data_IF_095878604816
#
_entry.id   IF_095878604816
#
_cell.length_a   1.000
_cell.length_b   1.000
_cell.length_c   1.000
_cell.angle_alpha   90.00
_cell.angle_beta   90.00
_cell.angle_gamma   90.00
#
_symmetry.space_group_name_H-M   'P 1'
#
loop_
_entity.id
_entity.type
_entity.pdbx_description
1 polymer ?
#
# COMPACT_ATOMS: atom_id res chain seq x y z
N UNK A 1 30.25 1.77 21.12
CA UNK A 1 30.95 0.29 20.23
C UNK A 1 30.53 -0.59 20.13
N UNK A 2 28.90 -1.39 19.89
CA UNK A 2 29.53 -2.50 20.58
C UNK A 2 30.42 -3.62 19.32
N UNK A 3 30.95 -4.57 19.95
CA UNK A 3 31.90 -5.38 19.05
C UNK A 3 31.25 -7.00 18.82
N UNK A 4 30.72 -7.31 17.13
CA UNK A 4 30.16 -8.17 16.92
C UNK A 4 31.01 -9.48 17.37
N UNK A 5 30.58 -10.29 17.48
CA UNK A 5 31.04 -11.45 17.57
C UNK A 5 31.98 -12.04 16.41
N UNK A 6 32.76 -13.24 16.93
CA UNK A 6 33.34 -13.71 15.77
C UNK A 6 32.44 -14.49 14.88
N UNK A 7 31.41 -15.05 15.62
CA UNK A 7 30.61 -15.55 14.31
C UNK A 7 29.84 -14.57 13.32
N UNK A 8 29.43 -13.74 14.01
CA UNK A 8 28.60 -12.49 13.22
C UNK A 8 29.40 -11.31 12.17
N UNK A 9 31.11 -11.46 12.63
CA UNK A 9 31.65 -11.03 11.66
C UNK A 9 32.16 -11.90 10.69
N UNK A 10 31.89 -13.37 10.78
CA UNK A 10 31.68 -14.20 9.65
C UNK A 10 30.63 -14.42 8.91
N UNK A 11 29.61 -14.46 9.54
CA UNK A 11 28.48 -14.26 8.51
C UNK A 11 28.13 -13.07 7.76
N UNK A 12 28.71 -11.57 8.68
CA UNK A 12 28.79 -10.49 7.89
C UNK A 12 29.98 -10.71 5.98
N UNK A 13 30.59 -11.16 6.82
CA UNK A 13 31.74 -11.25 5.61
C UNK A 13 31.53 -12.17 4.75
N UNK A 14 31.07 -13.49 4.80
CA UNK A 14 30.08 -14.15 3.70
C UNK A 14 29.08 -13.31 2.78
N UNK A 15 28.33 -12.36 3.80
CA UNK A 15 27.20 -12.46 3.12
C UNK A 15 27.92 -10.76 2.40
N UNK A 16 28.57 -10.02 2.35
CA UNK A 16 29.68 -8.87 1.74
C UNK A 16 30.02 -10.37 0.20
N UNK A 17 30.91 -11.49 0.92
CA UNK A 17 31.71 -11.96 -0.23
C UNK A 17 30.25 -12.69 -1.09
N UNK A 18 29.01 -13.14 -0.85
CA UNK A 18 28.09 -13.08 -1.85
C UNK A 18 27.59 -12.23 -2.88
N UNK A 19 27.93 -11.26 -2.23
CA UNK A 19 27.17 -9.72 -2.68
C UNK A 19 27.83 -9.71 -3.59
N UNK A 20 29.50 -9.46 -3.17
CA UNK A 20 30.22 -9.04 -4.41
C UNK A 20 30.23 -9.46 -5.60
N UNK A 21 30.06 -11.01 -5.31
CA UNK A 21 30.09 -12.20 -6.53
C UNK A 21 28.69 -12.44 -7.42
N UNK A 22 27.51 -11.91 -6.73
CA UNK A 22 26.54 -12.27 -7.13
C UNK A 22 25.58 -10.39 -7.61
N UNK A 23 25.99 -9.37 -6.98
CA UNK A 23 25.38 -8.22 -7.58
C UNK A 23 25.66 -7.89 -8.88
N UNK A 24 26.93 -8.00 -9.58
CA UNK A 24 26.64 -7.82 -11.26
C UNK A 24 25.45 -8.71 -12.01
N UNK A 25 25.71 -9.77 -11.93
CA UNK A 25 24.12 -10.59 -12.28
C UNK A 25 23.08 -10.51 -11.63
N UNK A 26 22.86 -9.79 -10.52
CA UNK A 26 21.86 -9.65 -10.02
C UNK A 26 21.12 -8.04 -10.49
N UNK A 27 22.09 -7.02 -10.60
CA UNK A 27 21.97 -5.74 -11.26
C UNK A 27 21.60 -5.74 -12.73
N UNK A 28 22.19 -6.39 -13.35
CA UNK A 28 21.99 -6.75 -14.68
C UNK A 28 20.33 -7.38 -14.82
N UNK A 29 20.10 -8.35 -13.78
CA UNK A 29 18.51 -9.44 -14.10
C UNK A 29 17.67 -8.43 -13.88
N UNK A 30 17.64 -7.72 -12.90
CA UNK A 30 16.58 -6.84 -12.31
C UNK A 30 16.50 -5.34 -12.81
N UNK A 31 17.41 -4.89 -13.52
CA UNK A 31 17.53 -4.20 -14.83
C UNK A 31 16.83 -4.44 -15.68
N UNK A 32 16.82 -5.52 -16.00
CA UNK A 32 15.77 -6.30 -17.11
C UNK A 32 14.80 -6.32 -17.34
N UNK A 33 14.05 -7.22 -15.66
CA UNK A 33 13.10 -6.94 -15.28
C UNK A 33 12.12 -5.65 -15.25
N UNK A 34 12.93 -4.81 -14.73
CA UNK A 34 12.51 -2.97 -14.64
C UNK A 34 12.14 -2.89 -15.56
N UNK A 35 12.94 -2.57 -17.23
CA UNK A 35 12.88 -2.06 -18.31
C UNK A 35 11.32 -2.88 -18.83
N UNK A 36 11.16 -4.21 -18.36
CA UNK A 36 10.29 -5.21 -19.24
C UNK A 36 9.08 -4.33 -18.82
N UNK A 37 8.62 -4.43 -17.22
CA UNK A 37 7.95 -3.84 -16.38
C UNK A 37 7.34 -2.21 -17.27
N UNK A 38 8.63 -1.35 -17.40
CA UNK A 38 8.25 0.09 -18.01
C UNK A 38 7.50 -0.15 -19.14
N UNK A 39 8.27 -1.09 -20.17
CA UNK A 39 7.86 -0.92 -21.62
C UNK A 39 6.60 -1.66 -21.89
N UNK A 40 5.99 -2.13 -20.92
CA UNK A 40 4.44 -2.90 -20.87
C UNK A 40 3.69 -1.81 -19.80
N UNK A 41 4.39 -0.58 -19.31
CA UNK A 41 2.93 -0.07 -18.28
C UNK A 41 3.25 1.02 -19.68
N UNK A 42 4.14 1.45 -20.61
CA UNK A 42 3.84 2.20 -21.52
C UNK A 42 2.64 1.74 -22.65
N UNK A 43 2.89 0.67 -23.00
CA UNK A 43 2.16 -0.53 -23.99
C UNK A 43 0.31 -0.39 -23.44
N UNK A 44 0.53 -0.65 -21.59
CA UNK A 44 -0.37 -0.35 -21.45
C UNK A 44 -1.59 0.62 -21.38
N UNK A 45 -0.82 2.07 -21.40
CA UNK A 45 -1.21 3.61 -21.25
C UNK A 45 -1.81 3.54 -23.08
N UNK A 46 -0.95 2.90 -23.80
CA UNK A 46 -1.78 3.21 -25.11
C UNK A 46 -2.83 1.78 -25.45
N UNK A 47 -2.75 0.97 -25.05
CA UNK A 47 -3.71 0.16 -25.10
C UNK A 47 -5.12 0.95 -24.23
N UNK A 48 -5.31 1.55 -22.90
CA UNK A 48 -6.44 1.98 -22.66
C UNK A 48 -6.88 3.29 -23.61
N UNK A 49 -5.79 4.27 -24.23
CA UNK A 49 -6.25 5.05 -25.35
C UNK A 49 -7.35 4.42 -26.50
N UNK A 50 -6.68 3.05 -26.70
CA UNK A 50 -7.34 2.28 -28.04
C UNK A 50 -8.68 1.23 -27.73
N UNK A 51 -8.78 1.07 -26.34
CA UNK A 51 -9.74 0.62 -25.92
C UNK A 51 -10.86 1.33 -25.76
N UNK A 52 -10.80 2.91 -24.92
CA UNK A 52 -11.82 3.99 -25.15
C UNK A 52 -11.69 4.33 -26.59
N UNK A 53 -11.10 4.04 -27.55
CA UNK A 53 -11.33 4.54 -29.16
C UNK A 53 -12.79 3.33 -29.90
N UNK A 54 -12.04 2.07 -29.35
CA UNK A 54 -12.86 0.48 -29.79
C UNK A 54 -14.21 0.57 -29.32
N UNK A 55 -14.37 1.25 -28.01
CA UNK A 55 -15.62 1.09 -27.61
C UNK A 55 -16.51 2.10 -27.94
N UNK A 56 -16.06 3.33 -28.07
CA UNK A 56 -16.40 4.54 -28.61
C UNK A 56 -17.35 3.94 -30.80
N UNK A 57 -16.59 3.17 -31.17
CA UNK A 57 -16.91 3.04 -32.61
C UNK A 57 -17.34 1.71 -32.28
N UNK A 58 -17.38 0.69 -31.78
CA UNK A 58 -18.26 -0.13 -31.32
C UNK A 58 -19.60 0.13 -30.99
N UNK A 59 -19.29 0.72 -30.14
CA UNK A 59 -20.50 1.61 -29.67
C UNK A 59 -21.40 2.73 -30.59
N UNK A 60 -21.36 2.98 -31.65
CA UNK A 60 -21.20 4.31 -32.69
C UNK A 60 -22.14 2.94 -33.82
N UNK A 61 -21.03 2.19 -34.62
CA UNK A 61 -21.15 1.28 -35.18
C UNK A 61 -22.45 0.39 -34.93
N UNK A 62 -22.72 -0.48 -33.70
CA UNK A 62 -23.93 -1.09 -33.04
C UNK A 62 -25.45 -0.09 -32.84
N UNK A 63 -24.75 1.00 -32.58
CA UNK A 63 -26.24 2.03 -32.43
C UNK A 63 -26.50 1.95 -34.04
N UNK A 64 -25.99 2.37 -34.73
CA UNK A 64 -26.11 2.69 -36.86
C UNK A 64 -26.93 0.99 -37.00
N UNK A 65 -26.72 0.70 -36.80
CA UNK A 65 -27.15 -1.37 -37.10
C UNK A 65 -28.52 -1.61 -36.12
N UNK A 66 -29.09 -0.40 -35.34
CA UNK A 66 -30.52 -0.78 -34.72
C UNK A 66 -30.08 -1.83 -33.59
N UNK A 67 -29.11 -1.69 -32.73
CA UNK A 67 -28.79 -3.31 -31.87
C UNK A 67 -29.51 -2.62 -30.59
N UNK A 68 -29.97 -3.47 -29.73
CA UNK A 68 -30.70 -2.74 -28.36
C UNK A 68 -29.21 -2.22 -27.29
N UNK A 69 -29.51 -2.05 -26.24
CA UNK A 69 -28.62 -1.00 -25.72
C UNK A 69 -28.23 -2.06 -24.36
N UNK A 70 -28.30 -3.40 -24.45
CA UNK A 70 -28.22 -4.79 -23.60
C UNK A 70 -26.69 -5.08 -24.81
N UNK A 71 -27.66 -5.47 -25.94
CA UNK A 71 -26.98 -6.10 -26.93
C UNK A 71 -25.20 -5.06 -27.36
N UNK A 72 -25.55 -3.86 -27.39
CA UNK A 72 -24.03 -3.21 -27.28
C UNK A 72 -23.43 -3.29 -25.90
N UNK A 73 -24.00 -3.11 -24.81
CA UNK A 73 -23.16 -3.09 -23.51
C UNK A 73 -22.37 -4.55 -23.61
N UNK A 74 -23.08 -5.44 -23.81
CA UNK A 74 -22.53 -7.18 -23.82
C UNK A 74 -21.72 -7.20 -24.90
N UNK A 75 -21.64 -6.56 -26.26
CA UNK A 75 -20.40 -6.87 -27.30
C UNK A 75 -19.49 -5.77 -26.85
N UNK A 76 -19.81 -4.52 -26.66
CA UNK A 76 -18.64 -3.80 -25.90
C UNK A 76 -17.81 -4.78 -25.02
N UNK A 77 -18.60 -5.12 -23.79
CA UNK A 77 -17.82 -6.14 -22.89
C UNK A 77 -17.02 -6.85 -23.30
N UNK A 78 -17.33 -7.85 -23.69
CA UNK A 78 -16.46 -8.74 -24.35
C UNK A 78 -15.16 -8.58 -25.19
N UNK A 79 -15.13 -7.69 -25.76
CA UNK A 79 -14.32 -6.87 -26.92
C UNK A 79 -13.56 -6.18 -26.16
N UNK A 80 -13.75 -5.72 -25.40
CA UNK A 80 -12.62 -5.13 -24.55
C UNK A 80 -11.79 -5.78 -23.46
N UNK A 81 -12.87 -7.34 -22.89
CA UNK A 81 -12.12 -8.05 -22.45
C UNK A 81 -11.12 -9.15 -23.16
N UNK A 82 -10.96 -9.06 -24.49
CA UNK A 82 -10.45 -9.53 -25.70
C UNK A 82 -9.32 -9.12 -25.37
N UNK A 83 -8.98 -7.64 -25.23
CA UNK A 83 -7.96 -6.65 -25.48
C UNK A 83 -7.15 -6.68 -24.55
N UNK A 84 -7.42 -6.83 -23.13
CA UNK A 84 -7.06 -6.85 -22.30
C UNK A 84 -6.32 -8.18 -21.79
N UNK A 85 -7.11 -9.60 -22.29
CA UNK A 85 -6.69 -10.46 -22.18
C UNK A 85 -5.38 -10.75 -23.17
N UNK A 86 -5.44 -10.33 -24.62
CA UNK A 86 -4.42 -10.65 -25.19
C UNK A 86 -3.25 -9.84 -24.52
N UNK A 87 -3.53 -8.46 -24.30
CA UNK A 87 -2.28 -7.90 -23.59
C UNK A 87 -1.20 -8.70 -22.57
N UNK A 88 -2.12 -9.19 -21.72
CA UNK A 88 -1.82 -10.14 -20.05
C UNK A 88 -1.13 -11.17 -20.87
N UNK A 89 -1.52 -12.19 -21.94
CA UNK A 89 -0.36 -13.22 -22.49
C UNK A 89 0.37 -13.07 -23.37
N UNK A 90 -0.10 -11.40 -23.75
CA UNK A 90 1.73 -11.38 -24.78
C UNK A 90 2.91 -10.95 -23.47
N UNK A 91 2.52 -10.25 -22.44
CA UNK A 91 3.44 -9.71 -21.31
C UNK A 91 3.66 -11.24 -20.71
N UNK A 92 2.87 -12.19 -20.19
CA UNK A 92 3.39 -13.07 -19.41
C UNK A 92 4.11 -14.21 -20.51
N UNK A 93 3.78 -13.99 -21.67
CA UNK A 93 5.38 -14.66 -22.67
C UNK A 93 6.35 -13.93 -23.38
N UNK A 94 5.95 -12.65 -23.22
CA UNK A 94 7.49 -12.07 -23.13
C UNK A 94 8.56 -11.84 -21.84
N UNK A 95 7.50 -11.79 -20.82
CA UNK A 95 8.35 -12.45 -19.39
C UNK A 95 8.63 -13.40 -19.16
N UNK A 96 8.38 -14.92 -19.96
CA UNK A 96 8.72 -16.47 -20.15
C UNK A 96 9.95 -15.92 -21.09
N UNK A 97 10.07 -15.40 -22.05
CA UNK A 97 11.37 -15.62 -22.96
C UNK A 97 11.88 -14.35 -22.39
N UNK A 98 12.02 -13.46 -21.54
CA UNK A 98 12.67 -12.95 -20.64
C UNK A 98 13.38 -13.36 -20.09
N UNK A 99 13.16 -14.11 -19.21
CA UNK A 99 13.42 -15.14 -17.96
C UNK A 99 14.06 -16.10 -18.53
N UNK A 100 14.39 -16.82 -19.69
CA UNK A 100 14.90 -17.56 -20.23
C UNK A 100 16.20 -16.93 -20.78
N UNK A 101 16.63 -15.68 -20.95
CA UNK A 101 17.45 -14.84 -21.00
C UNK A 101 18.18 -14.60 -20.03
N UNK A 102 17.53 -14.15 -19.50
CA UNK A 102 18.35 -13.55 -17.98
C UNK A 102 19.14 -13.80 -17.34
N UNK A 103 20.53 -13.27 -17.06
CA UNK A 103 21.44 -14.69 -16.00
C UNK A 103 20.80 -15.09 -14.92
N UNK A 104 21.23 -16.19 -14.34
CA UNK A 104 20.75 -16.62 -12.88
C UNK A 104 21.52 -16.25 -11.79
N UNK A 105 21.79 -15.52 -10.96
CA UNK A 105 23.25 -15.04 -10.01
C UNK A 105 22.86 -16.34 -9.18
N UNK A 106 24.18 -16.84 -8.76
CA UNK A 106 24.07 -17.99 -7.91
C UNK A 106 23.02 -18.13 -6.50
N UNK A 107 22.63 -18.54 -5.83
CA UNK A 107 21.62 -18.83 -4.91
C UNK A 107 22.40 -18.60 -3.51
N UNK A 108 21.98 -18.08 -2.35
CA UNK A 108 22.89 -18.18 -1.15
C UNK A 108 22.93 -19.66 -0.70
N UNK A 109 22.22 -20.71 -1.01
CA UNK A 109 22.69 -21.84 -0.62
C UNK A 109 22.96 -22.65 -1.33
N UNK A 110 23.61 -22.69 -2.99
CA UNK A 110 24.45 -22.93 -3.61
C UNK A 110 26.03 -22.03 -3.37
N UNK A 111 25.91 -21.15 -2.75
CA UNK A 111 27.40 -20.15 -2.18
C UNK A 111 27.52 -20.83 -1.14
N UNK A 112 26.75 -21.33 -0.08
CA UNK A 112 27.17 -21.93 1.16
C UNK A 112 27.77 -23.12 1.09
N UNK A 113 27.18 -23.88 0.26
CA UNK A 113 27.35 -25.26 -0.12
C UNK A 113 28.95 -25.37 -0.65
N UNK A 114 29.16 -24.32 -1.79
CA UNK A 114 30.60 -24.16 -1.98
C UNK A 114 31.49 -23.77 -1.08
N UNK A 115 31.62 -22.56 -0.08
CA UNK A 115 32.27 -21.67 0.63
C UNK A 115 32.43 -22.96 1.55
N UNK A 116 31.56 -23.61 1.95
CA UNK A 116 31.57 -24.81 3.40
C UNK A 116 32.66 -25.92 2.99
N UNK A 117 32.57 -26.65 1.36
CA UNK A 117 33.88 -27.15 0.94
C UNK A 117 34.93 -26.95 0.99
N UNK A 118 35.02 -25.19 0.98
CA UNK A 118 36.81 -24.77 1.03
C UNK A 118 37.06 -24.37 2.55
N UNK A 119 36.28 -24.86 3.33
CA UNK A 119 36.52 -24.94 4.89
C UNK A 119 35.37 -25.40 5.93
N UNK A 120 36.05 -27.09 5.61
CA UNK A 120 35.24 -27.88 6.10
C UNK A 120 34.72 -28.07 7.56
N UNK A 121 35.36 -27.43 8.46
CA UNK A 121 35.53 -27.49 10.25
C UNK A 121 34.68 -25.88 10.27
N UNK A 122 34.29 -25.46 9.82
CA UNK A 122 33.42 -23.93 10.44
C UNK A 122 32.09 -24.52 10.86
N UNK A 123 31.78 -24.43 11.58
CA UNK A 123 30.36 -24.67 11.71
C UNK A 123 29.31 -24.01 11.97
N UNK A 124 29.78 -22.35 11.52
CA UNK A 124 28.67 -21.45 11.34
C UNK A 124 28.02 -21.73 9.71
N UNK A 125 28.69 -22.80 8.23
CA UNK A 125 28.33 -22.88 7.45
C UNK A 125 27.02 -23.65 7.74
N UNK A 126 27.20 -24.54 8.59
CA UNK A 126 26.08 -25.61 8.88
C UNK A 126 25.17 -24.70 9.31
N UNK A 127 24.81 -23.85 10.18
CA UNK A 127 23.70 -23.38 10.64
C UNK A 127 23.32 -22.10 9.40
N UNK A 128 24.21 -21.69 8.65
CA UNK A 128 23.67 -20.82 7.67
C UNK A 128 22.98 -22.08 6.51
N UNK A 129 23.55 -23.13 5.82
CA UNK A 129 22.88 -23.68 5.49
C UNK A 129 21.21 -24.36 5.81
N UNK A 130 21.48 -24.72 6.77
CA UNK A 130 19.90 -24.94 7.35
C UNK A 130 18.75 -23.98 7.41
N UNK A 131 19.50 -22.41 7.66
CA UNK A 131 18.56 -21.33 7.26
C UNK A 131 18.19 -21.34 6.21
N UNK A 132 18.82 -21.56 5.33
CA UNK A 132 18.57 -20.99 3.40
C UNK A 132 18.07 -22.26 2.95
N UNK A 133 17.71 -23.41 3.50
CA UNK A 133 17.03 -24.63 3.09
C UNK A 133 15.31 -24.16 3.47
N UNK A 134 15.07 -23.43 4.42
CA UNK A 134 13.97 -23.33 5.38
C UNK A 134 13.39 -22.02 4.45
N UNK A 135 13.99 -21.24 3.92
CA UNK A 135 13.84 -19.95 3.09
C UNK A 135 14.60 -19.93 1.56
N UNK A 136 13.33 -20.91 0.44
CA UNK A 136 13.91 -21.01 -0.81
C UNK A 136 13.54 -19.96 -1.47
N UNK A 137 14.99 -19.80 -2.18
CA UNK A 137 14.76 -18.67 -3.13
C UNK A 137 13.99 -18.62 -4.30
N UNK A 138 12.46 -17.93 -3.95
CA UNK A 138 11.30 -18.27 -4.52
C UNK A 138 11.46 -17.48 -6.17
N UNK A 139 13.08 -16.65 -6.37
CA UNK A 139 13.02 -15.44 -7.60
C UNK A 139 13.72 -16.57 -8.71
N UNK A 140 14.19 -17.20 -8.72
CA UNK A 140 15.20 -18.04 -9.43
C UNK A 140 14.23 -19.37 -10.20
N UNK A 141 13.10 -20.13 -9.45
CA UNK A 141 12.43 -20.90 -10.37
C UNK A 141 11.00 -20.35 -10.09
N UNK A 142 10.38 -19.80 -9.35
CA UNK A 142 9.28 -20.00 -9.04
C UNK A 142 8.03 -19.23 -10.04
N UNK A 143 8.84 -18.35 -10.83
CA UNK A 143 8.50 -17.64 -12.09
C UNK A 143 7.80 -18.95 -13.17
N UNK A 144 9.14 -19.86 -13.45
CA UNK A 144 8.80 -20.86 -14.64
C UNK A 144 8.29 -22.05 -14.24
N UNK A 145 8.00 -22.29 -12.98
CA UNK A 145 7.41 -23.16 -12.44
C UNK A 145 5.09 -22.90 -12.44
N UNK A 146 4.95 -21.30 -12.38
CA UNK A 146 3.67 -21.09 -12.83
C UNK A 146 3.13 -21.17 -14.04
N UNK A 147 2.02 -21.43 -14.12
CA UNK A 147 1.23 -22.41 -15.33
C UNK A 147 0.94 -20.60 -15.62
N UNK A 148 0.70 -20.96 -17.41
CA UNK A 148 0.80 -19.72 -18.06
C UNK A 148 -0.62 -19.41 -17.94
N UNK A 149 -0.73 -17.75 -17.82
CA UNK A 149 -2.52 -17.14 -18.20
C UNK A 149 -3.47 -17.77 -19.28
N UNK A 150 -4.50 -18.59 -18.81
CA UNK A 150 -5.10 -19.27 -20.15
C UNK A 150 -6.38 -18.00 -20.88
N UNK A 151 -5.97 -18.19 -22.35
CA UNK A 151 -6.68 -17.18 -23.36
C UNK A 151 -7.87 -18.57 -23.50
N UNK A 152 -8.88 -17.25 -22.55
CA UNK A 152 -10.02 -18.10 -22.43
C UNK A 152 -11.29 -17.41 -23.42
N UNK A 153 -11.05 -15.85 -23.60
CA UNK A 153 -11.98 -15.04 -24.56
C UNK A 153 -12.02 -15.15 -26.00
N UNK A 154 -10.91 -15.71 -26.56
CA UNK A 154 -10.46 -15.55 -28.17
C UNK A 154 -11.75 -16.47 -29.00
N UNK A 155 -12.25 -17.67 -28.44
CA UNK A 155 -13.19 -18.62 -29.11
C UNK A 155 -14.93 -18.38 -28.54
N UNK A 156 -15.11 -16.91 -27.50
CA UNK A 156 -16.79 -16.58 -27.19
C UNK A 156 -16.79 -15.71 -28.10
N UNK A 157 -18.20 -15.84 -28.40
CA UNK A 157 -18.98 -15.31 -29.09
C UNK A 157 -20.05 -14.75 -28.63
N UNK A 158 -20.58 -13.01 -28.73
CA UNK A 158 -21.40 -12.65 -28.05
C UNK A 158 -23.01 -12.72 -29.32
N UNK A 159 -23.93 -13.43 -28.38
CA UNK A 159 -25.45 -13.35 -30.01
C UNK A 159 -26.56 -13.23 -28.17
N UNK A 160 -27.61 -12.59 -29.19
CA UNK A 160 -28.29 -12.27 -28.44
C UNK A 160 -29.63 -13.86 -28.38
N UNK A 161 -30.34 -14.42 -26.87
CA UNK A 161 -30.83 -15.65 -26.68
C UNK A 161 -32.56 -15.85 -27.30
N UNK A 162 -33.18 -16.38 -27.41
CA UNK A 162 -34.48 -16.68 -27.90
C UNK A 162 -35.28 -15.56 -26.96
N UNK A 163 -34.61 -15.75 -25.53
CA UNK A 163 -35.15 -15.08 -24.81
C UNK A 163 -35.07 -13.13 -24.50
N UNK A 164 -34.42 -12.96 -25.46
CA UNK A 164 -33.96 -11.35 -25.38
C UNK A 164 -32.41 -11.68 -24.55
N UNK A 165 -32.25 -12.98 -23.95
CA UNK A 165 -30.84 -12.21 -22.93
C UNK A 165 -29.62 -12.78 -23.83
N UNK A 166 -28.80 -11.72 -23.61
CA UNK A 166 -27.44 -12.16 -24.14
C UNK A 166 -26.67 -13.04 -23.99
N UNK A 167 -25.83 -13.84 -25.04
CA UNK A 167 -25.56 -15.33 -24.60
C UNK A 167 -23.88 -15.38 -25.05
N UNK A 168 -23.13 -15.51 -24.21
CA UNK A 168 -21.72 -15.65 -24.69
C UNK A 168 -21.45 -17.06 -24.79
N UNK A 169 -21.20 -17.37 -25.85
CA UNK A 169 -20.91 -19.10 -26.76
C UNK A 169 -19.71 -19.46 -26.67
N UNK A 170 -19.46 -20.71 -27.46
CA UNK A 170 -18.44 -21.48 -28.01
C UNK A 170 -19.04 -22.93 -28.51
N UNK A 171 -19.34 -22.17 -30.00
CA UNK A 171 -19.57 -23.45 -30.72
C UNK A 171 -21.15 -23.41 -30.32
N UNK A 172 -21.59 -24.19 -29.95
CA UNK A 172 -23.12 -24.93 -29.35
C UNK A 172 -23.33 -24.15 -28.49
N UNK A 173 -22.15 -24.23 -27.47
CA UNK A 173 -22.49 -24.47 -25.97
C UNK A 173 -22.74 -23.16 -25.43
N UNK A 174 -23.47 -22.87 -24.65
CA UNK A 174 -23.58 -21.41 -24.01
C UNK A 174 -22.88 -21.24 -22.22
N UNK A 175 -22.20 -20.70 -22.55
CA UNK A 175 -20.95 -20.88 -21.64
C UNK A 175 -21.08 -20.15 -20.01
N UNK A 176 -21.63 -18.48 -20.40
CA UNK A 176 -22.40 -17.15 -20.00
C UNK A 176 -23.39 -17.04 -20.52
N UNK A 177 -24.45 -15.99 -19.32
CA UNK A 177 -25.45 -15.58 -19.83
C UNK A 177 -25.41 -14.00 -18.68
N UNK A 178 -25.90 -12.97 -19.66
CA UNK A 178 -25.14 -11.81 -19.45
C UNK A 178 -26.77 -11.13 -19.33
N UNK A 179 -27.47 -10.95 -18.08
CA UNK A 179 -28.64 -10.57 -17.81
C UNK A 179 -28.73 -9.17 -17.53
N UNK A 180 -27.90 -8.50 -17.72
CA UNK A 180 -27.37 -6.85 -17.40
C UNK A 180 -27.06 -6.45 -16.43
N UNK A 181 -27.96 -6.71 -14.91
CA UNK A 181 -27.49 -6.71 -14.00
C UNK A 181 -26.24 -7.75 -13.25
N UNK A 182 -25.66 -8.80 -13.84
CA UNK A 182 -25.35 -10.09 -13.26
C UNK A 182 -24.84 -10.93 -14.55
N UNK A 183 -23.67 -11.56 -14.37
CA UNK A 183 -23.57 -12.89 -15.32
C UNK A 183 -23.18 -14.46 -14.80
N UNK A 184 -24.76 -14.93 -15.69
CA UNK A 184 -24.64 -16.13 -15.38
C UNK A 184 -23.90 -17.08 -15.37
N UNK A 185 -23.20 -17.97 -14.65
CA UNK A 185 -22.12 -18.85 -15.51
C UNK A 185 -22.92 -20.32 -15.38
N UNK A 186 -23.33 -21.16 -16.38
CA UNK A 186 -23.72 -22.10 -16.80
C UNK A 186 -23.06 -23.50 -16.14
N UNK A 187 -21.62 -23.46 -15.95
CA UNK A 187 -21.03 -24.52 -15.76
C UNK A 187 -19.99 -23.77 -14.62
N UNK A 188 -19.46 -24.84 -13.36
CA UNK A 188 -18.30 -24.27 -12.93
C UNK A 188 -17.23 -24.71 -13.15
N UNK A 189 -16.89 -24.58 -14.39
CA UNK A 189 -15.72 -24.83 -15.24
C UNK A 189 -14.75 -23.61 -15.01
N UNK A 190 -13.65 -24.08 -14.67
CA UNK A 190 -12.49 -22.86 -14.19
C UNK A 190 -12.32 -21.57 -15.87
N UNK A 191 -12.50 -22.47 -17.02
CA UNK A 191 -12.54 -21.65 -18.52
C UNK A 191 -13.44 -20.52 -18.34
N UNK A 192 -15.04 -21.07 -17.99
CA UNK A 192 -16.69 -20.22 -18.29
C UNK A 192 -16.32 -19.23 -16.62
N UNK A 193 -15.77 -19.57 -15.82
CA UNK A 193 -15.46 -18.94 -14.57
C UNK A 193 -14.93 -17.37 -14.63
N UNK A 194 -13.71 -18.09 -15.55
CA UNK A 194 -12.44 -16.91 -15.69
C UNK A 194 -12.93 -16.23 -16.30
N UNK A 195 -13.83 -16.42 -17.84
CA UNK A 195 -14.15 -15.79 -18.94
C UNK A 195 -15.03 -14.54 -18.23
N UNK A 196 -16.35 -14.99 -17.50
CA UNK A 196 -17.31 -14.41 -16.89
C UNK A 196 -16.70 -13.04 -16.26
N UNK A 197 -15.74 -13.57 -15.10
CA UNK A 197 -14.80 -12.51 -14.74
C UNK A 197 -14.43 -11.74 -15.33
N UNK A 198 -13.41 -11.78 -16.10
CA UNK A 198 -12.82 -11.01 -17.46
C UNK A 198 -13.75 -10.49 -17.83
N UNK A 199 -14.77 -10.56 -18.50
CA UNK A 199 -16.03 -9.81 -19.24
C UNK A 199 -16.57 -9.03 -17.64
N UNK A 200 -16.87 -9.43 -16.72
CA UNK A 200 -17.61 -8.76 -15.43
C UNK A 200 -16.35 -7.59 -15.09
N UNK A 201 -15.30 -7.46 -15.19
CA UNK A 201 -14.16 -6.30 -14.90
C UNK A 201 -14.31 -5.18 -15.99
N UNK A 202 -15.27 -5.36 -17.25
CA UNK A 202 -15.29 -4.64 -18.26
C UNK A 202 -16.57 -4.08 -18.13
N UNK A 203 -17.44 -4.69 -17.62
CA UNK A 203 -19.28 -4.22 -17.58
C UNK A 203 -19.68 -3.35 -16.07
N UNK A 204 -18.70 -4.10 -15.35
CA UNK A 204 -19.18 -3.69 -13.62
C UNK A 204 -18.44 -2.56 -12.98
N UNK A 205 -18.64 -1.93 -12.31
CA UNK A 205 -17.76 -1.10 -11.89
C UNK A 205 -16.68 -1.66 -10.77
N UNK A 206 -15.29 -2.32 -10.85
CA UNK A 206 -14.40 -2.72 -10.50
C UNK A 206 -13.64 -2.24 -9.00
N UNK A 207 -14.00 -1.49 -9.10
CA UNK A 207 -13.32 -0.44 -7.83
C UNK A 207 -14.44 -0.82 -6.71
N UNK A 208 -15.62 -0.81 -7.06
CA UNK A 208 -16.16 -1.50 -5.57
C UNK A 208 -15.82 -2.91 -5.40
N UNK A 209 -15.77 -3.78 -6.45
CA UNK A 209 -15.36 -5.20 -6.34
C UNK A 209 -16.54 -5.93 -6.87
N UNK A 210 -16.55 -7.40 -7.08
CA UNK A 210 -17.36 -8.46 -7.75
C UNK A 210 -17.80 -8.40 -6.45
N UNK A 211 -19.02 -8.55 -6.36
CA UNK A 211 -19.79 -9.68 -5.72
C UNK A 211 -20.04 -11.16 -6.09
N UNK A 212 -20.03 -12.16 -5.76
CA UNK A 212 -20.15 -13.43 -6.48
C UNK A 212 -21.30 -14.43 -5.51
N UNK A 213 -22.28 -14.64 -6.29
CA UNK A 213 -23.33 -15.37 -5.81
C UNK A 213 -23.11 -16.65 -6.22
N UNK A 214 -24.32 -16.97 -5.67
CA UNK A 214 -24.41 -18.86 -6.10
C UNK A 214 -23.98 -19.81 -5.03
N UNK A 215 -23.50 -21.27 -4.92
CA UNK A 215 -23.15 -22.23 -4.43
C UNK A 215 -21.68 -22.03 -3.63
N UNK A 216 -21.45 -22.38 -2.42
CA UNK A 216 -20.02 -22.37 -1.73
C UNK A 216 -18.85 -22.63 -2.67
N UNK A 217 -19.26 -23.85 -3.35
CA UNK A 217 -18.38 -24.18 -4.19
C UNK A 217 -17.55 -23.43 -5.71
N UNK A 218 -18.92 -22.68 -6.17
CA UNK A 218 -18.76 -21.91 -6.81
C UNK A 218 -18.06 -20.68 -6.71
N UNK A 219 -18.18 -19.83 -5.48
CA UNK A 219 -17.67 -18.91 -4.77
C UNK A 219 -16.26 -18.85 -4.94
N UNK A 220 -15.60 -20.16 -3.66
CA UNK A 220 -14.95 -20.43 -3.40
C UNK A 220 -13.51 -20.56 -4.98
N UNK A 221 -14.58 -21.18 -5.78
CA UNK A 221 -13.57 -21.13 -7.02
C UNK A 221 -13.60 -20.06 -8.41
N UNK A 222 -14.87 -19.30 -8.22
CA UNK A 222 -14.51 -18.07 -8.74
C UNK A 222 -13.79 -17.03 -7.70
N UNK A 223 -13.70 -17.02 -6.24
CA UNK A 223 -13.12 -16.45 -5.88
C UNK A 223 -11.44 -16.44 -6.05
N UNK A 224 -10.69 -17.79 -5.34
CA UNK A 224 -9.21 -18.32 -6.32
C UNK A 224 -8.92 -17.54 -7.49
N UNK A 225 -9.94 -17.95 -8.60
CA UNK A 225 -9.50 -17.49 -9.85
C UNK A 225 -9.42 -15.72 -9.85
N UNK A 226 -10.53 -15.39 -9.45
CA UNK A 226 -10.42 -13.73 -8.95
C UNK A 226 -9.13 -13.31 -8.49
N UNK A 227 -9.19 -13.93 -7.49
CA UNK A 227 -7.12 -13.66 -6.77
C UNK A 227 -6.29 -13.98 -7.54
N UNK A 228 -6.67 -14.89 -8.67
CA UNK A 228 -5.39 -14.54 -9.74
C UNK A 228 -5.29 -13.59 -10.84
N UNK A 229 -6.66 -13.25 -10.79
CA UNK A 229 -6.59 -11.98 -11.87
C UNK A 229 -6.73 -10.84 -11.16
N UNK A 230 -6.36 -10.90 -9.67
CA UNK A 230 -6.13 -9.05 -9.39
C UNK A 230 -7.53 -8.54 -9.13
N UNK A 231 -8.66 -9.31 -9.60
CA UNK A 231 -9.66 -8.33 -9.04
C UNK A 231 -10.51 -9.07 -8.09
N UNK A 232 -10.85 -7.56 -6.95
CA UNK A 232 -11.34 -7.49 -5.67
C UNK A 232 -12.65 -8.07 -5.70
N UNK A 233 -13.13 -8.50 -4.40
CA UNK A 233 -14.29 -8.91 -4.21
C UNK A 233 -15.34 -8.16 -3.18
N UNK A 234 -16.31 -8.08 -2.79
CA UNK A 234 -17.29 -7.96 -2.12
C UNK A 234 -17.58 -8.72 -0.93
N UNK A 235 -17.86 -10.17 -1.44
CA UNK A 235 -17.45 -11.30 -0.46
C UNK A 235 -17.17 -11.36 1.17
N UNK A 236 -17.86 -11.92 2.06
CA UNK A 236 -17.33 -11.06 3.55
C UNK A 236 -16.94 -12.46 4.30
N UNK A 237 -17.25 -14.05 3.15
CA UNK A 237 -16.99 -15.02 3.81
C UNK A 237 -15.83 -15.39 3.96
N UNK A 238 -15.38 -16.06 5.18
CA UNK A 238 -14.08 -16.27 5.21
C UNK A 238 -13.48 -17.55 4.22
N UNK A 239 -14.11 -18.41 4.06
CA UNK A 239 -13.76 -19.53 3.27
C UNK A 239 -13.28 -18.92 1.52
N UNK A 240 -13.65 -17.66 1.00
CA UNK A 240 -13.97 -17.05 -0.07
C UNK A 240 -12.93 -16.20 -0.15
N UNK A 241 -12.80 -15.44 1.00
CA UNK A 241 -11.40 -14.46 1.16
C UNK A 241 -10.49 -15.49 1.50
N UNK A 242 -9.92 -16.25 2.01
CA UNK A 242 -9.00 -17.40 1.47
C UNK A 242 -8.90 -18.06 0.38
N UNK A 243 -9.42 -18.12 -0.32
CA UNK A 243 -9.39 -18.98 -1.56
C UNK A 243 -8.96 -17.48 -2.41
N UNK A 244 -9.57 -16.16 -2.43
CA UNK A 244 -9.02 -15.47 -3.10
C UNK A 244 -7.53 -15.03 -2.71
N UNK A 245 -6.83 -14.71 -1.29
CA UNK A 245 -5.46 -14.96 -1.39
C UNK A 245 -5.03 -15.91 -1.97
N UNK A 246 -4.77 -17.16 -1.48
CA UNK A 246 -4.44 -18.10 -2.34
C UNK A 246 -4.08 -17.87 -3.48
N UNK A 247 -5.52 -17.31 -3.84
CA UNK A 247 -4.88 -17.21 -5.79
C UNK A 247 -3.90 -15.67 -6.06
N UNK A 248 -4.06 -14.85 -5.39
CA UNK A 248 -3.52 -13.41 -5.52
C UNK A 248 -2.26 -13.83 -4.91
N UNK A 249 -1.78 -15.26 -3.98
CA UNK A 249 0.05 -15.34 -3.96
C UNK A 249 0.45 -16.38 -4.98
N UNK A 250 -0.33 -16.84 -5.66
CA UNK A 250 -0.21 -17.83 -6.63
C UNK A 250 0.57 -16.92 -7.84
N UNK A 251 -0.14 -15.55 -8.77
CA UNK A 251 -0.39 -14.55 -9.45
C UNK A 251 1.06 -14.37 -9.45
N UNK A 252 2.20 -13.80 -8.63
CA UNK A 252 3.23 -13.42 -8.40
C UNK A 252 4.29 -13.64 -9.75
N UNK A 253 4.52 -12.33 -10.47
CA UNK A 253 4.85 -12.39 -11.45
C UNK A 253 6.14 -12.40 -11.63
N UNK A 254 7.12 -12.26 -12.62
CA UNK A 254 8.66 -11.88 -12.45
C UNK A 254 8.99 -11.15 -11.33
N UNK A 255 9.30 -12.23 -10.30
CA UNK A 255 9.93 -11.44 -8.87
C UNK A 255 11.43 -11.15 -9.25
N UNK A 256 12.16 -10.10 -8.50
CA UNK A 256 13.05 -9.82 -8.64
C UNK A 256 14.08 -10.60 -7.61
N UNK A 257 14.88 -10.65 -7.59
CA UNK A 257 16.42 -11.56 -7.01
C UNK A 257 16.81 -10.09 -5.80
N UNK A 258 16.21 -10.92 -4.61
CA UNK A 258 17.06 -10.08 -3.19
C UNK A 258 18.14 -10.77 -2.77
N UNK A 259 18.97 -9.87 -1.74
CA UNK A 259 19.76 -10.51 -1.34
C UNK A 259 18.98 -11.20 -0.09
N UNK A 260 19.40 -12.40 0.48
CA UNK A 260 19.10 -13.40 0.97
C UNK A 260 19.43 -12.72 2.19
N UNK A 261 17.94 -12.69 3.08
CA UNK A 261 18.02 -12.38 4.70
C UNK A 261 18.26 -13.79 5.15
N UNK A 262 19.36 -13.72 6.42
CA UNK A 262 20.37 -14.13 6.93
C UNK A 262 19.25 -13.61 8.86
N UNK A 263 18.45 -14.62 9.46
CA UNK A 263 17.18 -14.87 9.94
C UNK A 263 18.34 -14.77 11.47
N UNK A 264 19.63 -15.89 11.58
CA UNK A 264 20.33 -15.54 12.56
C UNK A 264 21.44 -14.60 12.96
N UNK A 265 21.25 -13.19 13.06
CA UNK A 265 22.23 -12.67 13.83
C UNK A 265 24.15 -12.34 12.89
N UNK A 266 23.35 -11.16 12.19
CA UNK A 266 25.00 -10.40 12.11
C UNK A 266 24.70 -9.58 12.56
N UNK A 267 23.78 -8.96 13.76
CA UNK A 267 23.80 -8.01 15.13
C UNK A 267 24.20 -9.00 16.28
N UNK A 268 25.75 -8.56 16.90
CA UNK A 268 26.09 -8.76 18.15
C UNK A 268 25.57 -8.18 19.39
N UNK A 269 24.27 -8.20 19.68
CA UNK A 269 23.57 -8.42 20.62
C UNK A 269 22.46 -8.80 21.22
N UNK A 270 21.66 -9.64 22.21
CA UNK A 270 20.74 -9.95 22.03
C UNK A 270 19.57 -9.06 21.87
N UNK A 271 18.90 -9.06 20.70
CA UNK A 271 17.66 -8.41 19.86
C UNK A 271 17.57 -7.14 20.26
N UNK A 272 18.45 -6.14 19.91
CA UNK A 272 17.89 -4.74 19.98
C UNK A 272 18.56 -4.24 18.34
N UNK A 273 17.74 -4.14 17.86
CA UNK A 273 18.29 -2.93 16.33
C UNK A 273 18.71 -4.00 15.00
N UNK A 274 17.35 -4.82 14.81
CA UNK A 274 17.08 -4.68 13.01
C UNK A 274 16.19 -4.69 13.24
N UNK A 275 14.96 -4.59 12.06
CA UNK A 275 13.92 -4.09 11.25
C UNK A 275 13.33 -5.34 11.31
N UNK A 276 13.40 -6.25 11.87
CA UNK A 276 12.67 -7.34 11.91
C UNK A 276 11.39 -7.01 12.49
N UNK A 277 10.53 -7.27 11.93
CA UNK A 277 9.35 -7.78 12.61
C UNK A 277 8.82 -8.67 13.71
N UNK A 278 9.19 -8.25 14.57
CA UNK A 278 8.89 -9.81 15.63
C UNK A 278 8.14 -10.99 14.30
N UNK A 279 8.22 -12.02 14.51
CA UNK A 279 7.09 -13.43 13.80
C UNK A 279 5.43 -12.73 14.56
N UNK A 280 4.44 -12.26 13.75
CA UNK A 280 3.52 -11.88 14.51
C UNK A 280 3.27 -9.93 14.43
N UNK A 281 4.15 -9.27 14.01
CA UNK A 281 4.22 -7.62 13.90
C UNK A 281 4.93 -7.31 12.35
N UNK A 282 4.29 -6.33 12.48
CA UNK A 282 4.81 -5.53 11.07
C UNK A 282 5.73 -3.94 11.48
N UNK A 283 6.17 -3.70 10.26
CA UNK A 283 7.24 -2.40 10.59
C UNK A 283 6.53 -1.15 9.35
N UNK A 284 5.96 -0.14 10.46
CA UNK A 284 5.76 1.03 9.49
C UNK A 284 6.64 2.24 9.48
N UNK A 285 6.73 3.12 8.45
CA UNK A 285 6.93 3.93 8.53
C UNK A 285 6.26 5.31 9.43
N UNK A 286 6.67 6.23 10.41
CA UNK A 286 6.14 6.96 10.69
C UNK A 286 6.49 8.63 10.66
N UNK A 287 5.44 9.35 10.69
CA UNK A 287 6.11 10.78 10.39
C UNK A 287 6.87 11.25 11.94
N UNK A 288 7.93 12.57 11.70
CA UNK A 288 8.76 13.15 13.11
C UNK A 288 7.55 13.36 14.00
N UNK A 289 6.62 13.60 14.01
CA UNK A 289 5.77 14.07 15.04
C UNK A 289 4.86 13.05 15.42
N UNK A 290 4.67 11.89 14.94
CA UNK A 290 4.14 10.85 15.38
C UNK A 290 5.15 9.61 15.97
N UNK A 291 6.51 10.17 15.48
CA UNK A 291 7.76 9.76 16.46
C UNK A 291 7.83 10.32 17.53
N UNK A 292 8.02 11.83 18.11
CA UNK A 292 8.59 12.53 18.59
C UNK A 292 7.05 12.38 19.63
N UNK A 293 5.73 11.90 19.67
CA UNK A 293 4.51 11.80 20.49
C UNK A 293 5.16 10.45 21.18
N UNK A 294 5.27 9.00 20.42
CA UNK A 294 5.18 8.08 21.10
C UNK A 294 6.53 7.73 21.79
N UNK A 295 7.43 8.75 21.11
CA UNK A 295 8.74 8.96 22.67
C UNK A 295 8.17 9.35 23.83
N UNK A 296 7.23 10.50 23.65
CA UNK A 296 6.87 10.95 24.98
C UNK A 296 6.01 10.02 25.80
N UNK A 297 4.84 9.99 24.84
CA UNK A 297 3.81 9.12 25.40
C UNK A 297 3.51 7.40 24.66
N UNK A 298 4.42 6.78 25.17
CA UNK A 298 4.59 5.17 24.73
C UNK A 298 3.45 4.53 24.86
N UNK A 299 2.81 3.87 23.74
CA UNK A 299 1.89 2.95 23.16
C UNK A 299 1.94 1.86 23.51
N UNK A 300 0.99 0.95 24.06
CA UNK A 300 0.89 -0.45 24.58
C UNK A 300 1.74 -1.26 23.35
N UNK A 301 2.22 -1.98 23.32
CA UNK A 301 2.62 -3.33 21.22
C UNK A 301 2.64 -2.23 20.81
N UNK A 302 3.57 -0.92 20.32
CA UNK A 302 4.10 -0.38 19.47
C UNK A 302 5.08 -0.08 20.08
N UNK A 303 6.58 -0.50 19.22
CA UNK A 303 8.19 -0.31 19.17
C UNK A 303 8.63 0.78 18.50
N UNK A 304 9.50 1.72 19.14
CA UNK A 304 10.00 2.64 18.19
C UNK A 304 11.35 2.03 17.53
N UNK A 305 11.21 1.70 16.46
CA UNK A 305 12.22 0.91 15.61
C UNK A 305 13.20 2.71 14.39
N UNK A 306 14.25 3.15 15.05
CA UNK A 306 14.85 4.43 15.00
C UNK A 306 14.36 5.73 14.48
N UNK A 307 14.88 6.77 13.68
CA UNK A 307 14.31 7.73 14.04
C UNK A 307 12.58 7.96 13.10
N UNK A 308 12.55 7.16 12.10
CA UNK A 308 11.31 6.86 11.73
C UNK A 308 10.50 5.94 11.02
N UNK A 309 10.46 4.76 11.91
CA UNK A 309 9.42 3.60 11.95
C UNK A 309 9.55 3.46 13.11
N UNK A 310 8.32 2.72 12.74
CA UNK A 310 7.96 1.62 14.52
C UNK A 310 7.16 0.59 14.35
N UNK A 311 6.95 -0.38 14.90
CA UNK A 311 6.72 -1.92 14.90
C UNK A 311 5.57 -1.77 15.48
N UNK A 312 4.33 -2.51 15.04
CA UNK A 312 3.54 -2.58 15.29
C UNK A 312 2.40 -4.09 14.98
N UNK A 313 1.61 -4.94 15.79
CA UNK A 313 1.60 -6.54 16.08
C UNK A 313 0.83 -6.28 14.61
N UNK A 314 0.82 -7.49 14.37
CA UNK A 314 0.17 -7.91 12.76
C UNK A 314 -1.48 -8.09 12.45
N UNK A 315 -1.84 -8.42 14.36
CA UNK A 315 -3.21 -8.20 14.18
C UNK A 315 -4.15 -6.69 14.27
N UNK A 316 -2.99 -6.12 14.92
CA UNK A 316 -3.35 -4.50 15.31
C UNK A 316 -3.40 -4.29 13.53
N UNK A 317 -1.99 -4.33 13.02
CA UNK A 317 -1.78 -3.49 11.73
C UNK A 317 -2.97 -3.96 10.42
N UNK A 318 -3.61 -5.19 10.67
CA UNK A 318 -5.07 -5.92 10.10
C UNK A 318 -6.36 -5.35 10.30
N UNK A 319 -6.23 -4.76 11.77
CA UNK A 319 -7.05 -4.71 11.96
C UNK A 319 -8.05 -3.48 11.78
N UNK A 320 -6.71 -2.54 11.99
CA UNK A 320 -6.78 -0.91 11.48
C UNK A 320 -6.61 -0.66 10.18
N UNK A 321 -6.18 -1.50 8.96
CA UNK A 321 -6.34 -1.80 7.57
C UNK A 321 -8.21 -2.04 7.44
N UNK A 322 -8.50 -2.99 8.19
CA UNK A 322 -10.13 -3.30 7.84
C UNK A 322 -10.76 -2.17 8.48
N UNK A 323 -10.46 -1.53 9.34
CA UNK A 323 -11.19 -0.07 10.03
C UNK A 323 -10.94 1.09 9.10
N UNK A 324 -9.87 1.21 8.33
CA UNK A 324 -9.41 2.01 7.16
C UNK A 324 -10.60 1.95 6.25
N UNK A 325 -11.20 0.63 5.79
CA UNK A 325 -11.48 -0.01 4.55
C UNK A 325 -13.07 0.87 4.75
N UNK A 326 -13.71 0.29 6.09
CA UNK A 326 -15.10 1.06 6.61
C UNK A 326 -15.31 1.79 6.72
N UNK A 327 -14.43 2.71 7.20
CA UNK A 327 -14.64 4.27 7.62
C UNK A 327 -15.02 4.94 7.08
N UNK A 328 -14.98 5.07 5.15
CA UNK A 328 -15.82 5.72 4.51
C UNK A 328 -14.90 7.23 3.90
N UNK A 329 -15.31 7.40 3.12
CA UNK A 329 -14.31 8.82 3.11
C UNK A 329 -14.52 9.89 3.71
N UNK A 330 -15.90 9.89 4.24
CA UNK A 330 -15.49 11.57 5.55
C UNK A 330 -15.29 11.19 6.09
N UNK A 331 -15.17 10.18 7.17
CA UNK A 331 -14.24 9.72 8.78
C UNK A 331 -12.97 9.56 8.16
N UNK A 332 -12.45 9.37 7.32
CA UNK A 332 -10.83 9.15 6.19
C UNK A 332 -10.04 10.35 6.51
N UNK A 333 -11.40 10.79 6.13
CA UNK A 333 -10.70 12.97 5.97
C UNK A 333 -10.20 13.44 7.68
N UNK A 334 -11.51 13.39 8.55
CA UNK A 334 -11.42 13.52 9.47
C UNK A 334 -10.08 12.70 10.43
N UNK A 335 -10.21 11.67 9.92
CA UNK A 335 -8.66 11.05 11.01
C UNK A 335 -7.42 11.34 10.23
N UNK A 336 -7.80 12.00 9.22
CA UNK A 336 -6.11 12.43 8.60
C UNK A 336 -5.71 13.31 8.94
N UNK A 337 -6.70 13.94 9.59
CA UNK A 337 -6.56 15.45 10.33
C UNK A 337 -6.01 15.23 11.76
N UNK A 338 -6.09 14.04 12.55
CA UNK A 338 -5.94 13.63 13.92
C UNK A 338 -4.52 14.13 14.39
N UNK A 339 -4.48 14.43 15.97
CA UNK A 339 -3.54 14.97 16.49
C UNK A 339 -3.50 14.26 17.40
N UNK A 340 -2.20 12.93 17.43
CA UNK A 340 -2.22 11.97 18.67
C UNK A 340 -1.74 12.49 19.50
N UNK A 341 -1.67 13.68 19.79
CA UNK A 341 -0.94 13.94 21.16
C UNK A 341 -2.25 14.84 22.14
N UNK A 342 -3.54 15.15 21.30
CA UNK A 342 -4.82 14.92 21.75
C UNK A 342 -6.04 13.51 22.35
N UNK A 343 -6.14 13.71 23.60
CA UNK A 343 -7.09 12.63 23.72
C UNK A 343 -8.31 12.21 23.28
N UNK A 344 -9.04 13.22 22.05
CA UNK A 344 -9.75 13.13 21.72
C UNK A 344 -9.38 13.14 19.62
N UNK A 345 -8.10 13.32 19.81
CA UNK A 345 -7.30 13.21 18.11
C UNK A 345 -7.70 14.79 17.63
N UNK A 346 -8.28 15.11 18.41
CA UNK A 346 -8.17 16.68 17.70
C UNK A 346 -9.83 16.77 16.84
N UNK A 347 -10.33 15.94 16.89
CA UNK A 347 -11.83 15.58 16.48
C UNK A 347 -12.53 16.78 16.52
N UNK A 348 -13.59 17.39 15.41
CA UNK A 348 -14.59 17.87 15.64
C UNK A 348 -15.73 17.52 16.03
N UNK A 349 -16.04 18.40 16.65
CA UNK A 349 -17.68 18.15 17.05
C UNK A 349 -18.82 17.08 16.52
N UNK A 350 -19.08 18.09 15.27
CA UNK A 350 -19.62 17.37 14.25
C UNK A 350 -19.62 15.85 13.53
N UNK A 351 -18.31 15.27 13.66
CA UNK A 351 -17.73 14.15 13.50
C UNK A 351 -17.22 12.76 14.41
N UNK A 352 -18.03 13.32 15.75
CA UNK A 352 -17.61 12.50 16.92
C UNK A 352 -18.15 11.10 17.01
N UNK A 353 -19.59 11.41 16.62
CA UNK A 353 -21.24 10.21 16.54
C UNK A 353 -20.34 9.45 15.17
N UNK A 354 -19.75 9.48 14.06
CA UNK A 354 -19.03 8.74 13.38
C UNK A 354 -17.94 8.11 13.54
N UNK A 355 -17.69 8.72 14.27
CA UNK A 355 -15.75 8.34 14.76
C UNK A 355 -16.39 6.98 15.77
N UNK A 356 -17.53 7.44 16.56
CA UNK A 356 -17.59 6.37 17.62
C UNK A 356 -18.18 5.26 17.09
N UNK A 357 -19.33 5.51 15.96
CA UNK A 357 -19.93 4.36 15.15
C UNK A 357 -18.94 3.83 15.28
N UNK A 358 -17.82 3.54 14.49
CA UNK A 358 -16.84 3.23 13.68
C UNK A 358 -16.23 2.48 14.47
N UNK A 359 -15.68 2.74 16.51
CA UNK A 359 -14.86 2.25 17.66
C UNK A 359 -13.39 2.94 17.36
N UNK A 360 -13.30 3.99 16.63
CA UNK A 360 -11.99 5.08 16.73
C UNK A 360 -12.16 6.16 17.99
N UNK A 361 -13.33 6.45 18.09
CA UNK A 361 -13.61 7.39 19.52
C UNK A 361 -14.20 6.24 20.25
N UNK A 362 -13.95 5.92 21.65
CA UNK A 362 -15.02 5.55 22.90
C UNK A 362 -15.98 6.43 23.18
N UNK A 363 -16.68 5.96 24.44
CA UNK A 363 -17.62 6.45 24.94
C UNK A 363 -17.42 8.12 25.85
N UNK A 364 -16.35 8.32 25.94
CA UNK A 364 -15.86 9.23 26.43
C UNK A 364 -15.24 10.37 25.55
N UNK A 365 -15.38 10.07 23.98
CA UNK A 365 -14.34 10.82 23.41
C UNK A 365 -13.23 10.86 22.98
N UNK A 366 -12.44 9.51 23.33
CA UNK A 366 -11.27 9.45 23.72
C UNK A 366 -11.14 8.51 22.44
N UNK A 367 -9.79 8.67 21.97
CA UNK A 367 -9.22 8.20 20.74
C UNK A 367 -8.68 6.66 21.06
N UNK A 368 -9.40 5.54 20.77
CA UNK A 368 -9.50 4.50 21.29
C UNK A 368 -7.86 3.41 20.64
N UNK A 369 -7.31 2.56 20.93
CA UNK A 369 -6.16 2.24 20.44
C UNK A 369 -5.99 1.97 19.05
N UNK A 370 -7.24 1.43 18.41
CA UNK A 370 -7.57 0.98 17.24
C UNK A 370 -7.65 2.32 16.46
N UNK A 371 -8.25 2.93 16.78
CA UNK A 371 -8.58 4.97 16.34
C UNK A 371 -6.92 5.74 15.76
N UNK A 372 -5.88 5.32 17.03
CA UNK A 372 -4.18 5.35 17.24
C UNK A 372 -3.74 4.62 16.35
N UNK A 373 -3.65 3.04 15.74
CA UNK A 373 -3.61 2.25 14.91
C UNK A 373 -3.87 2.76 13.85
N UNK A 374 -5.24 2.78 13.58
CA UNK A 374 -5.61 3.82 11.92
C UNK A 374 -4.96 4.60 11.57
N UNK A 375 -4.52 5.78 12.54
CA UNK A 375 -3.65 7.05 12.15
C UNK A 375 -2.38 6.71 11.63
N UNK A 376 -1.75 5.69 12.49
CA UNK A 376 -0.21 5.60 12.34
C UNK A 376 -0.03 4.67 10.87
N UNK A 377 -1.04 3.21 10.91
CA UNK A 377 -1.26 2.23 9.36
C UNK A 377 -1.37 3.76 7.87
N UNK A 378 -2.63 4.65 8.25
CA UNK A 378 -2.86 5.50 7.23
C UNK A 378 -1.45 6.38 6.52
N UNK A 379 -0.62 7.09 7.56
CA UNK A 379 0.41 7.69 7.49
C UNK A 379 1.37 7.05 6.68
N UNK A 380 1.51 5.87 7.10
CA UNK A 380 2.44 4.75 6.37
C UNK A 380 2.16 4.85 5.32
N UNK A 381 0.73 4.42 4.51
CA UNK A 381 0.81 4.57 3.30
C UNK A 381 0.94 5.62 2.76
N UNK A 382 0.76 6.37 3.39
CA UNK A 382 1.21 8.02 2.64
C UNK A 382 2.39 8.13 2.67
N UNK A 383 3.46 7.81 3.07
CA UNK A 383 4.63 8.11 3.32
C UNK A 383 5.33 7.33 2.03
N UNK A 384 4.56 6.17 1.99
CA UNK A 384 5.74 4.98 1.26
C UNK A 384 5.09 5.66 -0.32
N UNK A 385 3.93 6.03 -0.04
CA UNK A 385 3.30 6.39 -1.67
C UNK A 385 4.20 7.39 -2.13
N UNK A 386 4.61 8.58 -1.29
CA UNK A 386 5.28 9.72 -1.37
C UNK A 386 6.96 9.14 -1.72
N UNK A 387 7.26 8.14 -0.75
CA UNK A 387 8.65 7.66 -1.40
C UNK A 387 8.71 7.33 -3.02
N UNK A 388 6.94 6.97 -3.20
CA UNK A 388 7.52 6.05 -4.59
C UNK A 388 7.52 6.70 -5.64
N UNK A 389 7.00 8.16 -5.72
CA UNK A 389 6.78 9.05 -6.61
C UNK A 389 8.41 9.47 -7.22
N UNK A 390 8.28 9.76 -8.65
CA UNK A 390 9.52 10.57 -9.04
C UNK A 390 9.77 11.95 -8.01
N UNK A 391 10.86 12.21 -8.35
CA UNK A 391 11.06 13.58 -7.35
C UNK A 391 10.86 15.10 -8.25
N UNK A 392 10.58 14.51 -9.67
CA UNK A 392 10.09 16.16 -9.98
C UNK A 392 8.24 16.11 -10.04
N UNK A 393 7.48 14.82 -9.46
CA UNK A 393 6.07 14.92 -8.99
C UNK A 393 5.92 14.89 -7.66
N UNK A 394 7.08 14.82 -6.82
CA UNK A 394 6.29 15.03 -5.58
C UNK A 394 6.12 16.29 -4.86
N UNK A 395 7.02 17.33 -5.75
CA UNK A 395 6.30 18.60 -5.70
C UNK A 395 5.08 19.35 -6.32
N UNK A 396 4.51 18.76 -6.74
CA UNK A 396 3.59 18.95 -7.39
C UNK A 396 1.94 18.30 -6.87
N UNK A 397 2.69 17.34 -6.58
CA UNK A 397 1.42 16.51 -5.41
C UNK A 397 1.18 16.28 -3.77
N UNK A 398 2.39 16.72 -3.47
CA UNK A 398 2.56 16.97 -2.05
C UNK A 398 1.66 17.37 -1.17
N UNK A 399 0.64 18.67 -1.70
CA UNK A 399 -0.43 19.09 -0.98
C UNK A 399 -1.43 18.18 -0.90
N UNK A 400 -1.72 16.36 -1.96
CA UNK A 400 -2.87 15.80 -1.74
C UNK A 400 -2.16 14.30 -0.89
N UNK A 401 -0.75 14.29 -0.33
CA UNK A 401 -0.19 13.33 -0.03
C UNK A 401 0.46 13.65 1.65
N UNK A 402 -0.65 14.20 2.47
CA UNK A 402 -0.27 14.75 3.40
C UNK A 402 -0.59 14.01 4.74
N UNK A 403 0.27 13.77 5.58
CA UNK A 403 0.47 12.93 6.76
C UNK A 403 -0.24 13.61 8.09
N UNK A 404 -0.99 13.26 8.92
CA UNK A 404 -1.28 13.64 10.15
C UNK A 404 -0.56 14.53 10.65
N UNK A 405 0.60 14.24 10.51
CA UNK A 405 1.66 15.47 11.28
C UNK A 405 1.50 16.42 10.33
N UNK A 406 1.72 16.40 9.50
CA UNK A 406 1.58 17.13 8.46
C UNK A 406 0.55 18.57 8.72
N UNK A 407 -0.58 17.85 8.58
CA UNK A 407 -2.01 18.71 8.81
C UNK A 407 -1.64 19.62 10.01
N UNK A 408 -1.13 19.02 11.35
CA UNK A 408 -1.29 19.81 12.44
C UNK A 408 0.19 21.20 12.34
N UNK A 409 0.85 20.47 11.87
CA UNK A 409 2.16 21.35 11.76
C UNK A 409 1.52 22.97 10.91
N UNK A 410 0.68 22.34 9.59
CA UNK A 410 0.57 23.40 8.80
C UNK A 410 -0.82 23.92 9.71
N UNK A 411 -1.72 23.62 10.44
CA UNK A 411 -2.62 24.48 11.28
C UNK A 411 -1.92 24.81 12.32
N UNK A 412 -0.75 24.71 12.79
CA UNK A 412 0.03 25.53 13.86
C UNK A 412 0.15 26.69 13.26
N UNK A 413 1.30 26.57 11.87
CA UNK A 413 1.80 27.62 11.56
C UNK A 413 0.75 28.58 10.66
N UNK A 414 -0.92 27.91 10.22
CA UNK A 414 -1.79 28.60 10.37
C UNK A 414 -2.38 29.77 11.09
N UNK A 415 -2.59 29.02 12.32
CA UNK A 415 -2.93 29.44 13.44
C UNK A 415 -2.07 30.81 14.29
N UNK A 416 -0.52 30.47 13.81
CA UNK A 416 0.66 31.83 13.98
C UNK A 416 0.14 33.16 12.53
N UNK A 417 -0.02 33.10 12.18
CA UNK A 417 -0.33 33.77 10.74
C UNK A 417 -1.27 34.50 11.30
N UNK A 418 -2.73 33.75 11.57
CA UNK A 418 -3.98 34.45 11.96
C UNK A 418 -3.73 35.40 13.32
N UNK A 419 -2.83 34.80 14.20
CA UNK A 419 -2.41 35.28 15.54
C UNK A 419 -1.41 36.53 15.24
N UNK A 420 -0.49 36.53 14.07
CA UNK A 420 0.14 37.99 13.89
C UNK A 420 -0.52 39.24 13.62
N UNK A 421 -1.32 39.29 12.90
CA UNK A 421 -2.56 40.60 12.51
C UNK A 421 -2.62 40.86 14.35
N UNK A 422 -3.43 40.17 14.68
CA UNK A 422 -4.34 40.03 16.24
C UNK A 422 -3.49 40.33 17.21
N UNK A 423 -1.91 40.46 17.57
CA UNK A 423 -1.31 40.24 18.20
C UNK A 423 -0.30 41.53 18.15
N UNK A 424 -0.59 42.26 16.68
CA UNK A 424 -0.11 43.36 15.95
C UNK A 424 -0.89 44.61 16.33
N UNK A 425 -2.21 43.88 16.33
CA UNK A 425 -3.66 45.28 16.83
C UNK A 425 -3.26 45.16 18.45
N UNK A 426 -3.13 44.28 18.84
CA UNK A 426 -3.52 44.17 20.76
C UNK A 426 -2.19 44.48 20.66
N UNK A 427 -0.74 44.90 20.08
CA UNK A 427 0.45 45.86 20.42
C UNK A 427 -0.15 47.04 20.13
N UNK A 428 -0.49 47.57 19.19
CA UNK A 428 -1.25 48.45 18.45
C UNK A 428 -2.23 49.60 19.47
N UNK A 429 -3.02 48.50 20.39
CA UNK A 429 -4.19 48.91 20.98
C UNK A 429 -3.07 49.15 22.62
N UNK A 430 -2.61 48.38 22.97
CA UNK A 430 -1.59 48.95 24.15
C UNK A 430 -0.42 49.97 23.72
N UNK A 431 -0.22 49.91 22.99
CA UNK A 431 0.72 50.94 22.67
C UNK A 431 -0.28 52.61 22.30
N UNK A 432 -1.04 52.62 21.60
CA UNK A 432 -2.12 53.57 22.16
C UNK A 432 -2.65 53.80 23.27
N UNK A 433 -2.83 52.97 23.94
CA UNK A 433 -3.65 52.82 25.32
C UNK A 433 -2.76 53.42 26.55
N UNK A 434 -0.81 53.02 26.17
CA UNK A 434 0.36 53.51 26.65
C UNK A 434 0.48 55.14 26.44
N UNK A 435 -0.28 55.42 25.06
CA UNK A 435 0.09 56.98 24.61
C UNK A 435 -0.87 58.06 25.42
N UNK A 436 -2.36 57.50 25.20
CA UNK A 436 -3.38 57.61 25.63
C UNK A 436 -3.39 58.02 27.40
N UNK A 437 -2.62 57.01 27.97
CA UNK A 437 -2.35 56.81 29.64
C UNK A 437 -1.14 58.24 29.97
N UNK A 438 -0.43 58.58 28.93
CA UNK A 438 0.24 59.52 29.04
C UNK A 438 0.02 61.07 29.14
N UNK A 439 -1.80 61.02 28.42
CA UNK A 439 -1.93 62.78 28.03
C UNK A 439 -3.17 63.08 29.11
N UNK A 440 -3.69 62.03 30.25
CA UNK A 440 -4.48 62.64 31.07
C UNK A 440 -4.37 62.74 32.13
N UNK A 441 -3.27 64.02 32.77
CA UNK A 441 -3.34 64.12 34.17
C UNK A 441 -2.23 64.62 35.27
N UNK A 442 -1.73 65.99 34.87
CA UNK A 442 -0.88 66.55 36.04
C UNK A 442 -1.34 66.79 36.84
N UNK A 443 -1.00 66.43 37.89
CA UNK A 443 -0.15 67.61 38.98
C UNK A 443 0.27 66.62 39.93
N UNK A 444 1.44 66.98 40.15
CA UNK A 444 2.56 66.68 41.68
C UNK A 444 1.97 67.46 42.88
N UNK A 445 2.08 67.57 44.07
CA UNK A 445 3.03 67.63 44.86
C UNK A 445 3.89 67.56 45.29
N UNK A 446 5.07 68.42 45.59
CA UNK A 446 6.88 68.13 46.23
C UNK A 446 6.42 68.10 47.92
N UNK A 447 7.22 67.08 48.44
CA UNK A 447 8.15 67.70 49.34
C UNK A 447 9.02 66.81 49.99
N UNK A 448 10.56 67.18 49.99
CA UNK A 448 11.64 66.87 50.84
C UNK A 448 12.20 65.39 50.95
N UNK A 449 13.34 64.96 50.36
CA UNK A 449 14.49 65.66 50.80
C UNK A 449 14.94 64.34 52.21
N UNK A 450 16.09 63.50 51.35
CA UNK A 450 17.36 63.55 52.15
C UNK A 450 18.40 62.87 51.28
N UNK A 451 19.30 63.23 51.96
CA UNK A 451 20.68 63.09 51.23
C UNK A 451 21.44 62.15 51.93
N UNK A 452 22.74 61.98 50.75
CA UNK A 452 24.23 61.41 51.48
C UNK A 452 24.47 60.33 50.41
N UNK A 453 25.23 60.20 49.67
CA UNK A 453 26.50 59.94 49.48
C UNK A 453 27.41 58.83 50.08
N UNK A 454 27.92 57.79 49.66
CA UNK A 454 28.96 57.10 49.85
C UNK A 454 29.07 56.07 48.72
N UNK A 455 30.29 56.46 47.65
CA UNK A 455 31.26 56.12 48.01
C UNK A 455 32.33 55.33 47.82
N UNK A 456 32.86 54.50 46.68
CA UNK A 456 34.08 53.92 46.83
C UNK A 456 34.22 52.34 47.69
N UNK A 457 35.07 51.81 46.44
CA UNK A 457 35.83 50.61 46.57
C UNK A 457 35.64 49.55 47.96
N UNK A 458 35.45 48.03 47.79
CA UNK A 458 36.45 47.42 46.79
C UNK A 458 35.96 45.98 46.70
#
# INVERSE_FOLDING_TARGET
METFTDEQQKRIALLDAFEAKTAPAREIRNGGIEQHEQQYREKWLQLQSSIEATRGDLQTRLKGLGASDQSISASVAIELAKLTEGYHAEKDRAARELNGTLVKPQSWLDFLKESKLEQPDDPIFDSLIEEAEKTPDSGREGFTQQTAPNIVLADLQAREGKDGVMEYTRGLTVAVRDVGDRLDVRKTDDRDVEAALKIAAKKFDIDKGLLLTGDTAFKIRAAEISGKLGYPLQNTEPEVLRAWMRGKQVAQGLERIRIPSVEAGITGDPVKNLTIAPVGKSVLRADQRTMDILTKNPVAGIDLLGDSKISMPDERMLAANASIKDLGYQAIQQIARADLEQQNGGVEPGSVDLLREKGILDTDDKLTQLGTDVVMVRDDRVIREREALEPSLRANIAQYFKTSGDYVREAFLEERKKAAPEVAEDRKEKALEQENAFQVGEKMPKARQHTLEEGIEL
#
